data_IF_123361254955
#
_entry.id   IF_123361254955
#
_cell.length_a   1.000
_cell.length_b   1.000
_cell.length_c   1.000
_cell.angle_alpha   90.00
_cell.angle_beta   90.00
_cell.angle_gamma   90.00
#
_symmetry.space_group_name_H-M   'P 1'
#
loop_
_entity.id
_entity.type
_entity.pdbx_description
1 polymer ?
#
# COMPACT_ATOMS: atom_id res chain seq x y z
N UNK A 1 -18.05 -17.91 16.63
CA UNK A 1 -18.25 -16.32 15.96
C UNK A 1 -17.05 -16.81 15.15
N UNK A 2 -17.52 -16.37 13.70
CA UNK A 2 -16.58 -16.68 12.52
C UNK A 2 -15.59 -15.60 12.34
N UNK A 3 -14.63 -15.88 12.05
CA UNK A 3 -13.19 -15.26 11.64
C UNK A 3 -13.19 -14.63 10.16
N UNK A 4 -14.53 -13.71 9.98
CA UNK A 4 -14.30 -13.40 8.73
C UNK A 4 -13.53 -12.41 8.71
N UNK A 5 -12.11 -12.84 8.64
CA UNK A 5 -11.13 -11.93 7.76
C UNK A 5 -11.05 -11.79 6.12
N UNK A 6 -12.18 -11.55 6.02
CA UNK A 6 -11.81 -11.70 4.44
C UNK A 6 -10.62 -11.00 4.06
N UNK A 7 -10.05 -11.28 3.50
CA UNK A 7 -8.33 -10.70 2.76
C UNK A 7 -9.00 -10.21 1.73
N UNK A 8 -8.63 -8.30 1.33
CA UNK A 8 -8.81 -7.77 0.76
C UNK A 8 -8.82 -8.23 -0.73
N UNK A 9 -9.49 -9.54 -0.84
CA UNK A 9 -9.06 -10.13 -2.40
C UNK A 9 -9.04 -8.96 -3.45
N UNK A 10 -8.59 -8.08 -3.72
CA UNK A 10 -8.47 -7.03 -4.83
C UNK A 10 -8.19 -8.11 -5.74
N UNK A 11 -9.76 -8.43 -6.61
CA UNK A 11 -9.25 -9.27 -7.90
C UNK A 11 -9.69 -8.26 -8.95
N UNK A 12 -8.15 -8.08 -9.55
CA UNK A 12 -8.13 -7.16 -10.61
C UNK A 12 -8.82 -7.45 -12.19
N UNK A 13 -9.14 -6.62 -12.81
CA UNK A 13 -9.91 -6.95 -13.91
C UNK A 13 -9.05 -7.41 -14.86
N UNK A 14 -9.44 -8.38 -15.67
CA UNK A 14 -8.30 -9.44 -16.60
C UNK A 14 -7.90 -8.69 -17.68
N UNK A 15 -6.80 -7.95 -17.89
CA UNK A 15 -6.39 -8.60 -19.28
C UNK A 15 -5.07 -9.11 -18.93
N UNK A 16 -5.26 -10.52 -19.37
CA UNK A 16 -4.10 -11.67 -19.08
C UNK A 16 -3.34 -11.91 -20.98
N UNK A 17 -2.79 -10.80 -20.92
CA UNK A 17 -1.72 -11.24 -21.91
C UNK A 17 -0.26 -11.68 -21.38
N UNK A 18 0.10 -12.43 -21.80
CA UNK A 18 1.59 -12.99 -21.49
C UNK A 18 2.19 -11.82 -22.32
N UNK A 19 3.16 -10.99 -21.66
CA UNK A 19 4.19 -10.25 -22.77
C UNK A 19 5.93 -11.23 -22.56
N UNK A 20 5.49 -11.72 -23.70
CA UNK A 20 6.67 -12.34 -24.27
C UNK A 20 8.41 -11.27 -24.20
N UNK A 21 8.17 -10.43 -24.03
CA UNK A 21 9.25 -9.57 -24.32
C UNK A 21 8.86 -8.35 -24.02
N UNK A 22 10.27 -7.37 -23.61
CA UNK A 22 10.12 -5.94 -23.51
C UNK A 22 9.68 -5.10 -24.63
N UNK A 23 9.75 -5.75 -26.24
CA UNK A 23 9.15 -4.83 -27.19
C UNK A 23 7.60 -5.01 -26.78
N UNK A 24 7.25 -5.84 -26.92
CA UNK A 24 5.76 -6.33 -26.53
C UNK A 24 5.27 -5.23 -25.58
N UNK A 25 5.96 -5.36 -24.68
CA UNK A 25 5.85 -4.61 -23.54
C UNK A 25 5.68 -2.75 -23.48
N UNK A 26 6.24 -2.27 -24.68
CA UNK A 26 7.05 -1.11 -24.81
C UNK A 26 6.19 -0.65 -25.73
N UNK A 27 5.49 -1.64 -26.72
CA UNK A 27 4.19 -1.68 -27.77
C UNK A 27 3.04 -1.05 -27.14
N UNK A 28 2.33 -2.22 -25.98
CA UNK A 28 1.12 -1.93 -25.37
C UNK A 28 1.41 -0.45 -24.53
N UNK A 29 2.16 -0.23 -23.49
CA UNK A 29 2.58 0.95 -22.88
C UNK A 29 2.81 2.43 -23.70
N UNK A 30 3.05 2.45 -25.36
CA UNK A 30 2.69 3.39 -26.11
C UNK A 30 1.17 3.52 -26.31
N UNK A 31 0.72 2.92 -27.24
CA UNK A 31 -0.59 2.21 -27.14
C UNK A 31 -1.64 2.78 -26.27
N UNK A 32 -1.66 2.67 -24.93
CA UNK A 32 -2.37 2.84 -23.98
C UNK A 32 -2.07 4.38 -23.09
N UNK A 33 -0.90 4.85 -23.79
CA UNK A 33 -0.56 6.14 -23.31
C UNK A 33 -1.76 7.58 -23.86
N UNK A 34 -2.92 7.15 -23.28
CA UNK A 34 -3.84 8.46 -23.18
C UNK A 34 -3.73 9.46 -22.38
N UNK A 35 -3.62 10.27 -23.08
CA UNK A 35 -2.83 12.45 -22.55
C UNK A 35 -4.20 12.36 -21.78
N UNK A 36 -4.27 11.68 -20.92
CA UNK A 36 -5.71 12.00 -19.75
C UNK A 36 -5.04 12.99 -18.36
N UNK A 37 -4.90 13.90 -18.45
CA UNK A 37 -4.38 15.13 -17.10
C UNK A 37 -5.10 14.32 -16.03
N UNK A 38 -6.21 13.95 -15.89
CA UNK A 38 -6.73 13.43 -14.47
C UNK A 38 -6.37 12.47 -14.02
N UNK A 39 -5.38 11.80 -14.35
CA UNK A 39 -4.81 10.28 -13.90
C UNK A 39 -3.30 10.23 -13.97
N UNK A 40 -2.79 9.21 -12.82
CA UNK A 40 -1.32 9.17 -13.11
C UNK A 40 -1.33 7.70 -12.98
N UNK A 41 -0.34 7.21 -13.67
CA UNK A 41 -0.10 5.75 -14.53
C UNK A 41 1.36 5.42 -13.08
N UNK A 42 0.90 4.29 -12.46
CA UNK A 42 1.90 3.48 -11.27
C UNK A 42 1.81 2.15 -11.84
N UNK A 43 3.38 1.72 -11.65
CA UNK A 43 3.54 0.21 -11.70
C UNK A 43 3.70 -0.72 -10.50
N UNK A 44 3.74 -1.78 -10.54
CA UNK A 44 4.50 -2.56 -9.88
C UNK A 44 4.53 -3.82 -10.31
N UNK A 45 5.61 -4.78 -10.09
CA UNK A 45 6.60 -5.95 -10.08
C UNK A 45 6.27 -6.57 -8.80
N UNK A 46 6.04 -7.87 -9.35
CA UNK A 46 6.19 -9.42 -8.78
C UNK A 46 6.94 -10.42 -9.14
N UNK A 47 7.96 -11.13 -8.69
CA UNK A 47 8.46 -12.15 -8.97
C UNK A 47 7.62 -13.55 -9.14
N UNK A 48 6.69 -13.46 -8.57
CA UNK A 48 6.11 -14.96 -8.75
C UNK A 48 4.53 -14.73 -9.07
N UNK A 49 3.65 -14.96 -10.34
CA UNK A 49 2.57 -14.57 -10.54
C UNK A 49 1.10 -15.15 -9.48
N UNK A 50 1.92 -15.91 -8.87
CA UNK A 50 0.88 -16.59 -7.34
C UNK A 50 0.73 -15.53 -6.06
N UNK A 51 1.83 -14.49 -5.78
CA UNK A 51 1.09 -13.60 -5.06
C UNK A 51 0.10 -12.70 -5.08
N UNK A 52 -0.13 -12.26 -3.77
CA UNK A 52 -1.38 -11.70 -4.26
C UNK A 52 -0.88 -10.00 -3.98
N UNK A 53 -1.66 -9.42 -4.52
CA UNK A 53 -1.87 -7.83 -4.53
C UNK A 53 -1.82 -7.28 -3.34
N UNK A 54 -1.08 -7.74 -2.01
CA UNK A 54 -1.04 -7.32 -1.06
C UNK A 54 0.34 -6.74 -0.13
N UNK A 55 0.05 -5.53 0.73
CA UNK A 55 1.31 -5.34 1.70
C UNK A 55 1.88 -6.67 2.35
N UNK A 56 3.14 -6.99 2.71
CA UNK A 56 3.96 -8.08 3.60
C UNK A 56 3.13 -7.78 5.19
N UNK A 57 3.00 -7.17 5.81
CA UNK A 57 2.14 -7.44 7.17
C UNK A 57 0.90 -8.12 7.11
N UNK A 58 0.13 -8.02 5.71
CA UNK A 58 -1.03 -8.85 5.91
C UNK A 58 -0.96 -10.55 5.45
N UNK A 59 0.22 -10.72 4.91
CA UNK A 59 0.70 -12.20 4.37
C UNK A 59 0.51 -13.18 5.36
N UNK A 60 0.76 -12.76 6.79
CA UNK A 60 0.52 -13.79 7.62
C UNK A 60 -0.13 -12.77 8.85
N UNK A 61 -1.01 -14.28 9.43
CA UNK A 61 -2.39 -13.23 10.77
C UNK A 61 -1.55 -13.08 11.49
N UNK A 62 -0.39 -13.71 12.47
CA UNK A 62 0.64 -12.66 13.35
C UNK A 62 1.22 -11.76 13.02
N UNK A 63 1.36 -11.46 12.34
CA UNK A 63 2.06 -10.24 11.76
C UNK A 63 1.41 -8.78 11.67
N UNK A 64 0.21 -8.95 11.40
CA UNK A 64 -1.16 -7.76 11.07
C UNK A 64 -1.49 -7.72 13.06
N UNK A 65 -1.61 -8.84 13.73
CA UNK A 65 -2.07 -8.95 14.80
C UNK A 65 -1.24 -8.28 15.93
N UNK A 66 -0.07 -8.53 15.47
CA UNK A 66 1.15 -7.61 16.92
C UNK A 66 1.81 -6.81 15.80
N UNK A 67 1.14 -5.59 14.93
CA UNK A 67 1.81 -4.68 14.22
C UNK A 67 2.47 -3.88 14.82
N UNK A 68 1.31 -3.26 15.83
CA UNK A 68 1.70 -2.26 16.73
C UNK A 68 2.78 -2.81 17.81
N UNK A 69 2.92 -3.80 18.02
CA UNK A 69 3.69 -4.35 18.79
C UNK A 69 5.31 -4.23 18.49
N UNK A 70 5.26 -4.80 17.04
CA UNK A 70 6.52 -4.66 16.08
C UNK A 70 7.06 -3.44 15.78
N UNK A 71 5.93 -2.41 15.21
CA UNK A 71 6.40 -1.05 14.81
C UNK A 71 7.65 -0.61 16.25
N UNK A 72 6.73 -0.59 17.54
CA UNK A 72 7.17 0.22 18.86
C UNK A 72 8.72 -0.84 19.38
N UNK A 73 8.79 -2.57 18.81
CA UNK A 73 9.79 -3.10 19.69
C UNK A 73 11.27 -2.19 18.57
N UNK A 74 10.61 -2.65 17.28
CA UNK A 74 11.94 -2.04 16.63
C UNK A 74 12.14 -0.70 16.57
N UNK A 75 11.47 0.42 16.99
CA UNK A 75 12.35 1.75 17.07
C UNK A 75 13.08 1.53 18.47
N UNK A 76 11.86 0.93 19.38
CA UNK A 76 12.78 0.54 20.57
C UNK A 76 14.27 -0.17 20.64
N UNK A 77 14.69 -1.06 19.75
CA UNK A 77 15.63 -1.80 19.50
C UNK A 77 16.87 -1.08 18.77
N UNK A 78 16.32 -0.35 18.07
CA UNK A 78 17.36 0.44 17.10
C UNK A 78 16.88 1.77 16.76
N UNK A 79 17.16 2.68 17.97
CA UNK A 79 16.47 4.06 18.28
C UNK A 79 17.68 5.02 17.14
N UNK A 80 18.93 5.02 16.93
CA UNK A 80 19.78 5.42 16.46
C UNK A 80 19.29 5.44 14.96
N UNK A 81 18.73 4.46 14.43
CA UNK A 81 18.32 4.33 13.07
C UNK A 81 16.82 4.49 12.64
N UNK A 82 16.31 5.39 13.24
CA UNK A 82 15.11 6.42 13.47
C UNK A 82 15.14 7.48 13.75
N UNK A 83 16.22 7.94 14.45
CA UNK A 83 16.01 9.71 14.99
C UNK A 83 15.75 10.71 14.11
N UNK A 84 16.00 10.36 12.86
CA UNK A 84 15.63 11.06 11.52
C UNK A 84 14.31 10.96 11.41
N UNK A 85 13.60 9.90 11.16
CA UNK A 85 12.08 9.94 11.28
C UNK A 85 10.90 10.84 12.06
N UNK A 86 10.46 11.52 11.29
CA UNK A 86 9.64 12.49 12.60
C UNK A 86 8.37 12.20 11.93
N UNK A 87 8.23 11.51 10.76
CA UNK A 87 6.64 10.70 10.72
C UNK A 87 6.53 9.35 11.06
N UNK A 88 5.10 9.19 11.44
CA UNK A 88 4.77 7.08 11.38
C UNK A 88 5.11 7.03 9.91
N UNK A 89 4.59 7.78 8.90
CA UNK A 89 4.85 7.24 7.49
C UNK A 89 6.52 7.25 7.52
N UNK A 90 7.42 8.30 7.67
CA UNK A 90 9.17 7.59 7.41
C UNK A 90 9.38 6.60 7.89
N UNK A 91 8.68 6.05 9.05
CA UNK A 91 9.26 5.07 9.93
C UNK A 91 9.01 3.62 9.30
N UNK A 92 7.39 3.78 8.51
CA UNK A 92 6.98 2.64 8.04
C UNK A 92 7.78 2.40 6.90
N UNK A 93 8.28 3.47 6.36
CA UNK A 93 9.20 3.95 4.73
C UNK A 93 10.38 3.19 5.26
N UNK A 94 11.27 3.04 6.60
CA UNK A 94 12.43 2.94 6.83
C UNK A 94 12.51 1.44 6.92
N UNK A 95 11.04 0.92 7.49
CA UNK A 95 11.12 -0.15 8.02
C UNK A 95 11.02 -1.44 7.02
N UNK A 96 10.17 -0.63 5.92
CA UNK A 96 10.16 -1.72 4.47
C UNK A 96 11.56 -1.55 3.85
N UNK A 97 12.25 -0.66 4.15
CA UNK A 97 13.15 -0.47 3.55
C UNK A 97 14.48 -1.27 4.04
N UNK A 98 14.49 -2.09 5.73
CA UNK A 98 14.93 -2.93 6.00
C UNK A 98 13.98 -4.37 6.07
N UNK A 99 13.47 -4.70 5.26
CA UNK A 99 12.63 -5.51 4.62
C UNK A 99 11.52 -5.75 5.56
N UNK A 100 11.42 -4.96 6.82
CA UNK A 100 10.62 -5.57 7.66
C UNK A 100 8.90 -5.30 7.09
N UNK A 101 8.15 -6.44 7.63
CA UNK A 101 6.78 -6.39 6.95
C UNK A 101 6.05 -5.13 7.64
N UNK A 102 5.52 -4.28 6.59
CA UNK A 102 4.71 -2.97 6.59
C UNK A 102 3.09 -3.49 5.60
N UNK A 103 2.56 -2.25 6.35
CA UNK A 103 1.37 -1.85 5.42
C UNK A 103 1.42 -1.26 3.79
N UNK A 104 2.47 -1.29 3.61
CA UNK A 104 3.00 -0.12 2.44
C UNK A 104 3.19 -1.20 0.98
N UNK A 105 2.82 -0.65 -0.05
CA UNK A 105 3.18 -1.51 -1.07
C UNK A 105 3.86 -0.35 -2.24
N UNK A 106 4.86 -0.82 -2.23
CA UNK A 106 6.04 0.27 -3.50
C UNK A 106 5.48 0.10 -4.76
N UNK A 107 5.37 1.21 -5.21
CA UNK A 107 4.85 1.42 -7.20
C UNK A 107 5.85 2.33 -7.17
N UNK A 108 6.04 2.45 -8.69
CA UNK A 108 6.61 3.00 -9.27
C UNK A 108 5.76 3.75 -10.35
N UNK A 109 6.69 5.04 -11.26
CA UNK A 109 6.24 5.56 -12.12
C UNK A 109 6.66 4.81 -13.30
N UNK A 110 8.04 4.41 -13.27
CA UNK A 110 8.47 3.76 -14.33
C UNK A 110 8.37 2.31 -14.72
N UNK A 111 7.67 2.35 -15.42
CA UNK A 111 7.26 0.37 -15.78
C UNK A 111 8.33 -0.34 -16.03
N UNK A 112 9.25 0.07 -16.24
CA UNK A 112 10.79 -0.95 -16.29
C UNK A 112 11.17 -1.26 -15.15
N UNK A 113 11.03 -0.45 -14.34
CA UNK A 113 11.73 -1.13 -12.88
C UNK A 113 10.79 -1.57 -12.22
N UNK A 114 9.14 -1.07 -12.58
CA UNK A 114 8.44 -2.71 -12.04
C UNK A 114 8.69 -3.92 -13.15
N UNK A 115 9.11 -3.90 -13.80
CA UNK A 115 9.56 -5.23 -15.03
C UNK A 115 10.66 -5.79 -14.50
N UNK A 116 11.34 -5.46 -13.86
CA UNK A 116 12.87 -5.89 -13.47
C UNK A 116 12.63 -6.50 -12.09
N UNK A 117 11.82 -5.59 -11.20
CA UNK A 117 11.05 -6.67 -9.59
C UNK A 117 10.21 -7.90 -10.55
N UNK A 118 9.49 -7.45 -11.44
CA UNK A 118 8.69 -8.81 -12.11
C UNK A 118 9.67 -9.81 -12.69
N UNK A 119 10.83 -10.13 -13.12
CA UNK A 119 11.68 -10.86 -13.61
C UNK A 119 12.53 -11.66 -12.66
N UNK A 120 12.74 -10.89 -11.29
CA UNK A 120 13.35 -10.92 -10.24
C UNK A 120 13.72 -12.59 -9.73
N UNK A 121 12.98 -13.78 -10.16
CA UNK A 121 12.98 -15.01 -10.20
C UNK A 121 12.94 -15.76 -11.13
N UNK A 122 14.24 -16.48 -12.05
CA UNK A 122 13.98 -17.07 -13.27
C UNK A 122 13.04 -18.34 -13.43
N UNK A 123 12.44 -19.00 -12.48
CA UNK A 123 11.97 -19.77 -12.05
C UNK A 123 10.43 -20.04 -12.28
N UNK A 124 9.58 -18.87 -12.09
CA UNK A 124 8.89 -19.07 -12.17
C UNK A 124 8.06 -17.54 -13.05
N UNK A 125 6.87 -17.31 -13.45
CA UNK A 125 6.37 -16.27 -14.50
C UNK A 125 5.99 -15.02 -13.45
N UNK A 126 6.50 -13.98 -13.17
CA UNK A 126 5.91 -12.89 -12.88
C UNK A 126 5.19 -12.05 -12.97
N UNK A 127 4.19 -10.81 -12.51
CA UNK A 127 3.41 -10.01 -12.84
C UNK A 127 3.61 -9.03 -12.88
N UNK A 128 3.37 -7.52 -13.62
CA UNK A 128 3.31 -6.43 -14.09
C UNK A 128 2.11 -5.93 -13.41
N UNK A 129 1.62 -4.95 -12.52
CA UNK A 129 0.44 -4.18 -12.07
C UNK A 129 0.91 -3.10 -12.84
N UNK A 130 -0.21 -2.35 -13.35
CA UNK A 130 -0.51 -1.27 -13.90
C UNK A 130 -1.51 -0.28 -13.10
N UNK A 131 -1.42 0.61 -12.08
CA UNK A 131 -2.45 1.47 -11.59
C UNK A 131 -2.57 2.91 -12.38
N UNK A 132 -4.05 3.05 -12.45
CA UNK A 132 -4.75 4.09 -12.83
C UNK A 132 -4.96 4.72 -11.39
N UNK A 133 -4.61 6.09 -10.99
CA UNK A 133 -4.54 6.66 -9.79
C UNK A 133 -5.32 8.32 -10.22
N UNK A 134 -6.22 8.61 -9.92
CA UNK A 134 -6.70 9.90 -10.55
C UNK A 134 -6.01 10.55 -9.36
N UNK A 135 -5.27 11.84 -10.23
CA UNK A 135 -4.81 12.93 -9.37
C UNK A 135 -4.97 13.52 -8.30
N UNK A 136 -6.66 13.51 -8.01
CA UNK A 136 -7.06 13.85 -6.54
C UNK A 136 -7.10 12.84 -5.41
N UNK A 137 -6.42 11.80 -5.69
CA UNK A 137 -6.46 10.26 -4.94
C UNK A 137 -4.96 10.61 -4.41
N UNK A 138 -3.97 11.46 -5.21
CA UNK A 138 -2.53 11.26 -4.92
C UNK A 138 -2.58 12.31 -3.94
N UNK A 139 -2.17 11.55 -2.56
CA UNK A 139 -1.27 12.77 -1.43
C UNK A 139 -0.01 12.96 -1.31
N UNK A 140 0.75 14.20 -0.57
CA UNK A 140 1.87 14.12 -0.30
C UNK A 140 2.62 13.59 0.60
N UNK A 141 3.28 12.94 1.10
CA UNK A 141 3.93 12.01 2.39
C UNK A 141 3.73 12.76 3.92
N UNK A 142 3.70 14.14 3.17
CA UNK A 142 3.14 14.94 4.86
C UNK A 142 2.03 16.10 5.22
N UNK A 143 1.25 14.54 4.00
CA UNK A 143 -0.48 15.57 4.42
C UNK A 143 -1.09 15.05 5.27
N UNK A 144 -2.18 15.39 6.10
CA UNK A 144 -2.51 15.25 7.02
C UNK A 144 -3.52 13.42 6.78
N UNK A 145 -3.51 13.65 5.72
CA UNK A 145 -4.63 12.41 5.53
C UNK A 145 -3.02 11.39 5.35
N UNK A 146 -2.24 11.36 4.92
CA UNK A 146 -1.08 10.23 5.59
C UNK A 146 -0.64 10.13 6.56
N UNK A 147 -0.58 11.06 7.17
CA UNK A 147 -0.34 10.83 8.58
C UNK A 147 -0.92 10.49 9.51
N UNK A 148 -2.86 10.61 9.00
CA UNK A 148 -3.63 9.53 9.79
C UNK A 148 -3.39 8.53 9.58
N UNK A 149 -3.45 8.01 7.94
CA UNK A 149 -3.41 6.45 7.66
C UNK A 149 -1.99 5.63 8.24
N UNK A 150 -1.36 6.61 7.80
CA UNK A 150 -0.11 5.82 8.55
C UNK A 150 0.02 5.21 9.89
N UNK A 151 -0.33 6.47 10.89
CA UNK A 151 -0.50 6.28 12.44
C UNK A 151 -1.27 5.11 12.89
N UNK A 152 -2.48 4.14 11.59
CA UNK A 152 -3.23 3.33 12.17
C UNK A 152 -2.38 2.06 12.43
N UNK A 153 -0.63 1.86 11.94
CA UNK A 153 0.35 0.87 12.32
C UNK A 153 0.27 0.58 13.62
N UNK A 154 0.06 2.02 14.40
CA UNK A 154 0.02 1.74 15.96
C UNK A 154 -0.62 1.50 16.50
N UNK A 155 -2.06 1.20 16.42
CA UNK A 155 -3.16 0.89 16.81
C UNK A 155 -3.02 -0.77 16.81
N UNK A 156 -4.18 -1.07 18.13
CA UNK A 156 -4.38 -2.69 18.30
C UNK A 156 -5.27 -3.36 16.83
N UNK A 157 -5.52 -4.38 16.87
CA UNK A 157 -5.95 -4.87 15.29
C UNK A 157 -7.69 -4.16 15.54
N UNK A 158 -7.82 -4.67 16.90
CA UNK A 158 -9.49 -4.69 16.68
C UNK A 158 -10.02 -2.89 17.14
N UNK A 159 -9.08 -1.95 16.82
CA UNK A 159 -9.31 -0.86 17.15
C UNK A 159 -10.76 -0.18 15.73
N UNK A 160 -11.26 0.17 16.65
CA UNK A 160 -12.70 0.76 15.81
C UNK A 160 -12.36 2.43 15.62
N UNK A 161 -12.82 3.09 14.54
CA UNK A 161 -13.03 4.61 14.80
C UNK A 161 -14.52 4.96 15.82
N UNK A 162 -15.13 3.85 15.86
CA UNK A 162 -16.48 3.62 16.65
C UNK A 162 -16.47 4.41 18.01
N UNK A 163 -15.35 3.59 18.56
CA UNK A 163 -14.77 3.50 19.78
C UNK A 163 -14.20 5.08 20.12
N UNK A 164 -13.40 6.11 19.14
CA UNK A 164 -13.50 7.17 19.35
C UNK A 164 -14.11 8.12 19.26
N UNK A 165 -15.67 7.63 18.77
CA UNK A 165 -16.65 8.27 18.85
C UNK A 165 -17.14 8.79 19.68
N UNK A 166 -17.19 7.56 20.53
CA UNK A 166 -18.06 7.10 22.15
C UNK A 166 -17.13 7.92 23.31
N UNK A 167 -15.34 7.60 23.11
CA UNK A 167 -14.74 8.72 24.17
C UNK A 167 -14.75 9.93 23.82
N UNK A 168 -15.44 10.78 22.46
CA UNK A 168 -15.46 12.02 22.36
C UNK A 168 -16.79 12.97 22.95
N UNK A 169 -17.50 11.84 23.02
CA UNK A 169 -19.28 11.97 23.72
C UNK A 169 -19.74 11.96 24.82
N UNK A 170 -18.70 11.58 25.76
CA UNK A 170 -18.10 11.49 27.04
C UNK A 170 -17.17 12.65 27.69
N UNK A 171 -16.37 13.30 26.60
CA UNK A 171 -15.61 14.38 27.39
C UNK A 171 -16.36 15.90 26.97
N UNK A 172 -17.13 15.94 27.85
CA UNK A 172 -17.50 17.51 27.58
C UNK A 172 -16.53 18.73 27.17
N UNK A 173 -15.56 18.37 26.44
CA UNK A 173 -14.88 19.43 26.00
C UNK A 173 -15.39 20.27 24.78
N UNK A 174 -15.05 21.68 24.45
CA UNK A 174 -15.77 22.19 23.21
C UNK A 174 -15.45 21.02 21.66
N UNK A 175 -15.98 21.56 20.85
CA UNK A 175 -16.15 20.29 19.91
C UNK A 175 -15.11 21.42 18.72
N UNK A 176 -14.27 20.74 18.58
CA UNK A 176 -13.00 20.89 17.40
C UNK A 176 -13.95 20.12 16.21
N UNK A 177 -14.35 20.67 15.32
CA UNK A 177 -14.40 19.85 14.17
C UNK A 177 -13.60 19.55 13.54
N UNK A 178 -13.26 18.09 13.72
CA UNK A 178 -12.24 16.90 13.20
C UNK A 178 -12.92 15.92 12.21
N UNK A 179 -12.77 16.93 11.11
CA UNK A 179 -12.92 16.11 9.98
C UNK A 179 -12.50 14.82 9.48
N UNK A 180 -12.54 13.75 10.26
CA UNK A 180 -11.95 12.59 10.11
C UNK A 180 -12.59 12.63 8.74
N UNK A 181 -11.51 12.59 7.51
CA UNK A 181 -11.85 11.79 6.14
C UNK A 181 -11.64 10.38 6.01
N UNK A 182 -12.80 9.57 6.13
CA UNK A 182 -12.70 8.40 5.55
C UNK A 182 -12.29 8.13 4.09
N UNK A 183 -10.86 7.96 4.16
CA UNK A 183 -9.89 7.93 2.61
C UNK A 183 -10.63 6.64 1.90
N UNK A 184 -11.91 6.51 1.21
CA UNK A 184 -12.46 5.43 0.36
C UNK A 184 -11.19 5.41 -0.89
N UNK A 185 -10.15 4.71 -0.75
CA UNK A 185 -9.23 4.51 -2.09
C UNK A 185 -10.12 3.80 -3.21
N UNK A 186 -10.65 4.40 -4.07
CA UNK A 186 -11.74 3.78 -5.08
C UNK A 186 -10.27 3.69 -5.90
N UNK A 187 -9.58 2.62 -6.03
CA UNK A 187 -8.54 1.58 -7.21
C UNK A 187 -9.69 1.49 -8.34
N UNK A 188 -10.10 2.16 -9.08
CA UNK A 188 -10.65 1.91 -10.39
C UNK A 188 -9.45 1.66 -11.40
N UNK A 189 -9.39 0.44 -11.82
CA UNK A 189 -8.73 -0.45 -12.53
C UNK A 189 -6.98 -0.35 -13.22
N UNK A 190 -6.63 -1.76 -13.19
CA UNK A 190 -5.91 -2.13 -12.88
C UNK A 190 -4.84 -2.21 -14.34
N UNK A 191 -4.21 -3.40 -14.52
CA UNK A 191 -3.39 -4.48 -14.32
C UNK A 191 -2.76 -5.06 -15.94
N UNK A 192 -1.74 -4.94 -15.95
CA UNK A 192 -0.88 -5.92 -17.04
C UNK A 192 -0.05 -7.67 -16.00
N UNK A 193 -0.30 -8.47 -16.21
CA UNK A 193 0.42 -9.75 -16.22
C UNK A 193 1.14 -10.16 -17.11
N UNK A 194 2.44 -10.46 -16.65
CA UNK A 194 3.48 -11.25 -17.06
C UNK A 194 3.10 -12.83 -17.13
#
# INVERSE_FOLDING_TARGET
MGDSYEAYNYTPERDSSNIGSIKILLEKLENELEDNMDYHIFYRGQSDKSFGLIPSIYREKFLIQNENRIFRDIIAQSPADFKGCTSTFEKLVKMQHYSLPTRLLDITTNPLVALYFACENDAVDGKLFRFEVQTSDIKYFDSDAVSVVSNIAKRPIDFSIEDLRELDRNESTPKRKSNIFCMKLSMRNPIFRM
#
